data_IF_206441675414
#
_entry.id   IF_206441675414
#
_cell.length_a   1.000
_cell.length_b   1.000
_cell.length_c   1.000
_cell.angle_alpha   90.00
_cell.angle_beta   90.00
_cell.angle_gamma   90.00
#
_symmetry.space_group_name_H-M   'P 1'
#
loop_
_entity.id
_entity.type
_entity.pdbx_description
1 polymer ?
#
# COMPACT_ATOMS: atom_id res chain seq x y z
N UNK A 1 10.26 19.34 -14.71
CA UNK A 1 10.08 19.04 -14.21
C UNK A 1 9.73 18.29 -13.63
N UNK A 2 9.25 18.61 -13.25
CA UNK A 2 9.12 17.53 -12.72
C UNK A 2 8.34 17.30 -12.34
N UNK A 3 8.30 17.09 -12.32
CA UNK A 3 8.18 16.65 -11.93
C UNK A 3 7.64 16.06 -10.86
N UNK A 4 8.17 15.64 -11.22
CA UNK A 4 7.62 14.70 -10.54
C UNK A 4 7.33 14.47 -9.65
N UNK A 5 7.70 14.45 -8.79
CA UNK A 5 7.65 14.28 -7.87
C UNK A 5 6.29 13.38 -7.73
N UNK A 6 5.47 13.82 -7.84
CA UNK A 6 4.63 12.86 -7.96
C UNK A 6 5.04 11.72 -7.97
N UNK A 7 5.63 11.48 -7.42
CA UNK A 7 6.56 10.48 -7.85
C UNK A 7 4.86 9.37 -7.37
N UNK A 8 4.82 8.71 -8.27
CA UNK A 8 3.95 7.77 -8.52
C UNK A 8 4.47 7.05 -7.57
N UNK A 9 3.92 6.30 -6.99
CA UNK A 9 3.69 5.16 -6.01
C UNK A 9 3.44 3.93 -7.06
N UNK A 10 2.93 4.16 -8.15
CA UNK A 10 2.57 2.99 -8.58
C UNK A 10 3.65 2.29 -9.43
N UNK A 11 3.96 0.77 -9.81
CA UNK A 11 4.84 0.24 -9.90
C UNK A 11 6.36 -0.43 -9.15
N UNK A 12 5.67 0.35 -8.32
CA UNK A 12 6.89 -0.11 -7.41
C UNK A 12 6.77 -0.60 -6.27
N UNK A 13 8.27 -1.58 -6.08
CA UNK A 13 8.01 -3.05 -4.99
C UNK A 13 7.65 -2.43 -3.40
N UNK A 14 6.76 -2.95 -3.20
CA UNK A 14 6.60 -2.70 -1.61
C UNK A 14 7.33 -4.53 -1.43
N UNK A 15 8.34 -3.97 0.01
CA UNK A 15 9.45 -5.00 0.83
C UNK A 15 9.24 -4.82 2.07
N UNK A 16 9.23 -6.01 2.62
CA UNK A 16 9.51 -5.71 4.61
C UNK A 16 10.99 -5.01 4.79
N UNK A 17 11.32 -4.87 6.14
CA UNK A 17 12.44 -4.64 6.42
C UNK A 17 13.54 -5.37 5.96
N UNK A 18 13.57 -6.36 5.80
CA UNK A 18 14.57 -7.58 5.42
C UNK A 18 14.71 -7.31 3.80
N UNK A 19 13.66 -6.19 3.00
CA UNK A 19 13.64 -6.10 1.44
C UNK A 19 13.36 -7.26 0.99
N UNK A 20 12.46 -8.32 1.84
CA UNK A 20 11.82 -8.94 0.92
C UNK A 20 10.45 -8.90 0.30
N UNK A 21 10.18 -9.36 -0.93
CA UNK A 21 8.96 -8.66 -1.60
C UNK A 21 7.61 -9.14 -1.04
N UNK A 22 6.84 -8.05 -1.35
CA UNK A 22 5.93 -8.20 -0.44
C UNK A 22 5.12 -8.60 -2.12
N UNK A 23 5.03 -7.10 -2.63
CA UNK A 23 3.81 -7.29 -3.71
C UNK A 23 4.45 -6.16 -4.54
N UNK A 24 3.58 -5.44 -5.27
CA UNK A 24 3.93 -4.30 -6.36
C UNK A 24 2.93 -3.32 -6.15
N UNK A 25 2.78 -2.26 -6.32
CA UNK A 25 1.50 -0.94 -6.08
C UNK A 25 1.07 -0.75 -7.83
N UNK A 26 -0.29 -0.96 -7.50
CA UNK A 26 -0.70 -1.03 -8.65
C UNK A 26 -1.76 0.20 -8.30
N UNK A 27 -2.09 1.11 -7.28
CA UNK A 27 -3.02 1.95 -7.33
C UNK A 27 -2.81 2.55 -6.31
N UNK A 28 -3.69 4.05 -5.88
CA UNK A 28 -3.19 4.66 -4.85
C UNK A 28 -4.56 5.48 -4.57
N UNK A 29 -5.41 5.20 -3.26
CA UNK A 29 -6.17 6.05 -3.01
C UNK A 29 -5.75 7.20 -1.94
N UNK A 30 -6.32 8.35 -2.23
CA UNK A 30 -5.78 9.85 -1.96
C UNK A 30 -7.07 10.16 -0.91
N UNK A 31 -6.70 11.09 -0.28
CA UNK A 31 -7.58 11.17 0.99
C UNK A 31 -8.23 12.65 0.57
N UNK A 32 -8.90 13.15 1.25
CA UNK A 32 -9.46 14.40 0.52
C UNK A 32 -8.72 15.76 0.29
N UNK A 33 -8.04 15.79 0.74
CA UNK A 33 -7.07 17.01 0.18
C UNK A 33 -6.51 16.43 -0.60
N UNK A 34 -6.32 15.30 -1.32
CA UNK A 34 -5.61 14.64 -2.48
C UNK A 34 -3.78 14.15 -2.26
N UNK A 35 -4.09 13.69 -0.88
CA UNK A 35 -2.72 13.10 -0.36
C UNK A 35 -3.03 11.71 -0.30
N UNK A 36 -1.95 11.13 -1.07
CA UNK A 36 -2.11 9.50 -0.80
C UNK A 36 -2.47 9.28 0.71
N UNK A 37 -3.45 8.41 0.31
CA UNK A 37 -3.66 7.51 1.80
C UNK A 37 -3.59 6.17 1.98
N UNK A 38 -3.98 5.32 1.13
CA UNK A 38 -3.59 4.04 0.54
C UNK A 38 -3.34 3.71 -0.28
N UNK A 39 -2.26 2.66 -0.46
CA UNK A 39 -1.76 2.45 -1.95
C UNK A 39 -2.77 0.58 -2.26
N UNK A 40 -2.81 0.39 -3.10
CA UNK A 40 -3.21 -0.99 -3.35
C UNK A 40 -1.90 -1.85 -3.64
N UNK A 41 -1.57 -2.83 -3.05
CA UNK A 41 -0.47 -3.77 -3.33
C UNK A 41 -1.06 -5.03 -3.64
N UNK A 42 -0.52 -5.15 -4.87
CA UNK A 42 -1.10 -6.80 -5.60
C UNK A 42 -0.18 -7.92 -5.21
N UNK A 43 -0.32 -8.70 -4.75
CA UNK A 43 0.58 -9.87 -3.89
C UNK A 43 1.17 -11.12 -5.21
N UNK A 44 0.78 -10.52 -6.52
CA UNK A 44 1.43 -11.42 -7.48
C UNK A 44 0.03 -12.05 -8.49
N UNK A 45 0.62 -12.52 -9.76
CA UNK A 45 -0.63 -13.04 -10.60
C UNK A 45 -1.14 -14.25 -9.71
N UNK A 46 -2.83 -13.80 -9.86
CA UNK A 46 -3.79 -14.82 -9.90
C UNK A 46 -3.47 -14.36 -7.85
N UNK A 47 -3.11 -13.44 -7.28
CA UNK A 47 -3.49 -13.38 -5.99
C UNK A 47 -4.30 -12.01 -5.76
N UNK A 48 -4.56 -11.85 -4.35
CA UNK A 48 -5.52 -11.08 -4.54
C UNK A 48 -4.91 -9.40 -4.29
N UNK A 49 -5.54 -8.14 -4.15
CA UNK A 49 -4.74 -7.26 -4.04
C UNK A 49 -5.47 -6.65 -2.54
N UNK A 50 -4.45 -5.68 -1.54
CA UNK A 50 -4.74 -5.21 -0.70
C UNK A 50 -4.71 -3.70 -0.27
N UNK A 51 -5.16 -3.32 0.83
CA UNK A 51 -4.53 -1.93 1.21
C UNK A 51 -3.49 -1.58 2.06
N UNK A 52 -2.72 -0.94 1.71
CA UNK A 52 -2.09 -0.60 2.94
C UNK A 52 -1.71 0.74 3.01
N UNK A 53 -1.06 1.47 4.33
CA UNK A 53 -1.36 2.75 4.63
C UNK A 53 -0.24 3.68 4.25
N UNK A 54 -0.04 4.39 3.36
CA UNK A 54 1.16 5.07 2.92
C UNK A 54 1.98 5.65 3.56
N UNK A 55 1.30 6.25 4.83
CA UNK A 55 1.97 6.69 6.09
C UNK A 55 2.91 5.96 6.77
N UNK A 56 2.97 4.41 6.81
CA UNK A 56 3.81 3.48 7.24
C UNK A 56 4.85 3.33 6.59
N UNK A 57 5.24 3.32 5.55
CA UNK A 57 6.49 3.23 4.66
C UNK A 57 6.97 4.60 4.06
N UNK A 58 8.22 4.11 3.62
CA UNK A 58 8.94 5.29 3.07
C UNK A 58 9.34 4.69 1.64
N UNK A 59 9.77 5.91 0.72
CA UNK A 59 10.96 5.33 -0.40
C UNK A 59 11.80 5.51 0.06
N UNK A 60 12.22 4.53 -1.14
CA UNK A 60 13.92 4.44 -0.71
C UNK A 60 14.49 4.33 -1.98
N UNK A 61 16.12 4.54 -1.67
CA UNK A 61 16.55 4.79 -2.43
C UNK A 61 16.64 4.23 -4.29
N UNK A 62 16.27 3.11 -3.74
CA UNK A 62 16.57 1.99 -4.73
C UNK A 62 15.00 1.62 -5.21
N UNK A 63 13.88 2.89 -4.81
CA UNK A 63 13.00 2.47 -5.32
C UNK A 63 11.88 1.83 -4.82
N UNK A 64 12.29 0.89 -3.69
CA UNK A 64 11.29 0.26 -3.17
C UNK A 64 10.78 0.93 -1.74
N UNK A 65 9.05 0.90 -2.15
CA UNK A 65 8.56 1.03 -0.70
C UNK A 65 8.63 0.61 0.51
N UNK A 66 9.28 0.50 1.22
CA UNK A 66 9.68 -0.09 2.60
C UNK A 66 8.50 0.00 3.57
N UNK A 67 7.71 -1.05 4.13
CA UNK A 67 6.57 -1.01 5.04
C UNK A 67 7.51 -1.97 6.44
N UNK A 68 7.18 -1.59 7.41
CA UNK A 68 7.22 -2.41 8.63
C UNK A 68 6.56 -3.72 8.69
N UNK A 69 5.72 -3.94 7.84
CA UNK A 69 4.70 -4.99 7.75
C UNK A 69 5.44 -5.94 6.97
N UNK A 70 5.50 -7.75 7.53
CA UNK A 70 5.46 -8.62 6.35
C UNK A 70 4.41 -9.09 5.72
N UNK A 71 4.43 -9.96 4.85
CA UNK A 71 4.05 -10.38 3.63
C UNK A 71 2.47 -10.69 4.33
N UNK A 72 2.37 -11.75 5.04
CA UNK A 72 2.00 -11.95 5.93
C UNK A 72 0.31 -11.30 6.54
N UNK A 73 1.24 -10.22 6.78
CA UNK A 73 0.35 -9.29 7.56
C UNK A 73 -0.68 -8.10 6.52
N UNK A 74 0.58 -8.42 5.01
CA UNK A 74 -0.36 -7.53 4.31
C UNK A 74 -1.08 -8.40 4.03
N UNK A 75 -1.29 -9.52 3.57
CA UNK A 75 -1.69 -10.27 2.91
C UNK A 75 -3.46 -10.66 3.95
N UNK A 76 -3.07 -11.02 5.18
CA UNK A 76 -4.47 -10.84 6.11
C UNK A 76 -5.73 -9.81 6.15
N UNK A 77 -4.86 -8.82 5.53
CA UNK A 77 -5.60 -7.11 5.49
C UNK A 77 -6.72 -7.47 4.67
N UNK A 78 -7.73 -6.61 4.63
CA UNK A 78 -9.24 -6.82 4.07
C UNK A 78 -8.84 -6.31 2.33
N UNK A 79 -9.37 -6.89 1.81
CA UNK A 79 -9.12 -7.29 0.55
C UNK A 79 -9.47 -5.99 -0.80
N UNK A 80 -8.66 -5.23 -1.26
CA UNK A 80 -9.07 -4.67 -2.03
C UNK A 80 -9.80 -4.84 -3.33
N UNK A 81 -11.09 -4.17 -3.58
CA UNK A 81 -12.12 -4.73 -4.66
C UNK A 81 -11.57 -3.67 -5.88
N UNK A 82 -12.44 -4.24 -6.62
CA UNK A 82 -12.38 -3.05 -8.41
C UNK A 82 -12.13 -1.81 -7.84
N UNK A 83 -13.07 -1.21 -7.43
CA UNK A 83 -13.33 0.44 -7.03
C UNK A 83 -12.26 0.90 -6.21
N UNK A 84 -11.62 0.23 -5.81
CA UNK A 84 -10.91 0.78 -5.28
C UNK A 84 -11.06 2.03 -3.54
N UNK A 85 -11.96 1.91 -3.45
CA UNK A 85 -13.25 3.01 -2.63
C UNK A 85 -12.54 2.59 -1.01
N UNK A 86 -12.20 3.29 -0.28
CA UNK A 86 -11.91 2.54 1.18
C UNK A 86 -13.12 4.01 1.50
N UNK A 87 -13.97 3.74 2.05
CA UNK A 87 -15.28 3.85 2.66
C UNK A 87 -14.86 3.89 4.49
N UNK A 88 -15.69 4.80 5.53
CA UNK A 88 -15.68 4.78 6.87
C UNK A 88 -15.33 3.45 7.41
N UNK A 89 -16.38 2.84 6.91
CA UNK A 89 -16.13 1.30 7.50
C UNK A 89 -14.94 0.51 7.51
N UNK A 90 -14.39 0.67 5.90
CA UNK A 90 -13.10 0.03 6.02
C UNK A 90 -12.21 0.90 5.93
N UNK A 91 -12.07 1.69 6.41
CA UNK A 91 -11.07 2.49 7.03
C UNK A 91 -10.60 2.08 8.28
N UNK A 92 -11.19 1.90 8.92
CA UNK A 92 -11.67 1.61 10.56
C UNK A 92 -11.41 0.12 10.59
N UNK A 93 -11.31 -0.93 9.72
CA UNK A 93 -11.15 -1.88 9.58
C UNK A 93 -9.24 -2.59 9.26
N UNK A 94 -9.25 -1.28 8.60
CA UNK A 94 -7.68 -1.37 8.08
C UNK A 94 -7.16 -0.72 9.32
N UNK A 95 -7.07 0.54 9.87
CA UNK A 95 -6.62 0.84 10.91
C UNK A 95 -6.84 0.33 12.08
N UNK A 96 -7.53 -0.73 12.45
CA UNK A 96 -7.71 -2.08 13.61
C UNK A 96 -6.36 -3.09 13.13
N UNK A 97 -6.41 -3.18 12.05
CA UNK A 97 -5.65 -4.52 11.12
C UNK A 97 -4.09 -4.06 11.46
N UNK A 98 -3.76 -2.92 10.74
CA UNK A 98 -2.29 -2.54 10.54
C UNK A 98 -1.98 -2.30 11.79
N UNK A 99 -2.88 -1.51 13.20
CA UNK A 99 -2.49 -1.05 13.92
C UNK A 99 -2.20 -2.00 15.29
N UNK A 100 -2.80 -3.36 15.18
CA UNK A 100 -2.49 -4.63 16.01
C UNK A 100 -1.67 -5.51 15.32
N UNK A 101 -1.08 -5.09 13.93
CA UNK A 101 -0.02 -5.92 13.41
C UNK A 101 1.51 -5.81 14.01
#
# INVERSE_FOLDING_TARGET
>A
MSQGHTASFRGHDVVDPDHRLIGTISDVVYDGDGQPEWAVVDLGLLRSSHYLPVAAGYMSEAGEFVVPYDKRIVKSAPKADRSHVVDADMASRLHVHYETA
#
